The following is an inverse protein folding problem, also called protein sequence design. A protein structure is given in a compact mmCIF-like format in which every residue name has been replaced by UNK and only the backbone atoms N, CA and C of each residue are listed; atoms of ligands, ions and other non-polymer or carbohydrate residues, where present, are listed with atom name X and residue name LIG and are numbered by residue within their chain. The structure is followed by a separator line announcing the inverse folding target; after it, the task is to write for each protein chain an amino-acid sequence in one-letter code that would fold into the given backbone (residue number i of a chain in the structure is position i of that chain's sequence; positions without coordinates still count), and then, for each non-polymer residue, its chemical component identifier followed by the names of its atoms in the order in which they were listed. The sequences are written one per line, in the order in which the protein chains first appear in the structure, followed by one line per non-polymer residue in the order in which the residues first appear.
data_IF_969849679320
#
_entry.id   IF_969849679320
#
_cell.length_a   1.000
_cell.length_b   1.000
_cell.length_c   1.000
_cell.angle_alpha   90.00
_cell.angle_beta   90.00
_cell.angle_gamma   90.00
#
_symmetry.space_group_name_H-M   'P 1'
#
loop_
_entity.id
_entity.type
_entity.pdbx_description
1 polymer ?
#
# COMPACT_ATOMS: atom_id res chain seq x y z
N UNK A 1 5.99 16.85 -4.55
CA UNK A 1 5.23 15.79 -5.19
C UNK A 1 5.58 14.12 -4.69
N UNK A 2 4.23 13.60 -4.74
CA UNK A 2 4.11 12.26 -4.85
C UNK A 2 4.32 11.09 -5.83
N UNK A 3 5.49 11.38 -6.23
CA UNK A 3 6.01 10.36 -7.35
C UNK A 3 7.54 10.07 -7.14
N UNK A 4 8.13 9.02 -7.49
CA UNK A 4 9.25 8.45 -7.03
C UNK A 4 9.93 7.46 -8.64
N UNK A 5 10.93 7.56 -9.22
CA UNK A 5 11.93 6.55 -10.04
C UNK A 5 12.67 5.82 -8.95
N UNK A 6 12.98 4.67 -9.70
CA UNK A 6 14.75 4.13 -9.32
C UNK A 6 15.74 5.19 -8.79
N UNK A 7 16.55 5.23 -7.91
CA UNK A 7 17.52 5.95 -7.57
C UNK A 7 18.60 6.24 -8.22
N UNK A 8 18.80 7.21 -9.17
CA UNK A 8 19.65 7.31 -9.87
C UNK A 8 21.08 8.16 -10.12
N UNK A 9 21.91 8.99 -10.54
CA UNK A 9 22.92 9.50 -10.38
C UNK A 9 21.86 11.03 -10.28
N UNK A 10 22.14 12.40 -9.67
CA UNK A 10 21.37 13.15 -9.49
C UNK A 10 21.32 14.36 -10.75
N UNK A 11 22.25 14.14 -11.30
CA UNK A 11 22.52 14.99 -12.62
C UNK A 11 21.61 14.20 -13.99
N UNK A 12 21.08 13.19 -13.62
CA UNK A 12 20.78 12.43 -14.50
C UNK A 12 19.11 11.70 -14.07
N UNK A 13 18.52 12.68 -13.28
CA UNK A 13 17.38 12.24 -12.68
C UNK A 13 16.66 14.08 -12.63
N UNK A 14 15.91 13.81 -13.69
CA UNK A 14 14.86 15.19 -13.93
C UNK A 14 13.96 15.83 -12.65
N UNK A 15 13.80 14.70 -11.95
CA UNK A 15 12.84 14.78 -10.34
C UNK A 15 13.81 16.13 -9.34
N UNK A 16 15.57 15.11 -9.93
CA UNK A 16 16.47 15.72 -8.49
C UNK A 16 17.48 17.09 -8.73
N UNK A 17 17.09 17.33 -10.54
CA UNK A 17 17.38 18.52 -11.12
C UNK A 17 16.41 19.62 -10.80
N UNK A 18 14.67 19.15 -11.04
CA UNK A 18 13.89 19.80 -10.97
C UNK A 18 13.73 20.52 -9.65
N UNK A 19 14.28 19.58 -8.85
CA UNK A 19 14.27 19.83 -7.21
C UNK A 19 14.95 20.85 -7.04
N UNK A 20 16.19 20.52 -7.62
CA UNK A 20 17.38 21.28 -6.76
C UNK A 20 16.97 22.91 -7.55
N UNK A 21 17.00 22.68 -8.70
CA UNK A 21 16.73 24.84 -9.07
C UNK A 21 15.40 25.55 -8.19
N UNK A 22 14.51 24.37 -7.90
CA UNK A 22 13.42 25.11 -6.78
C UNK A 22 13.92 25.39 -5.47
N UNK A 23 14.63 24.65 -4.95
CA UNK A 23 15.49 24.75 -3.81
C UNK A 23 16.60 26.08 -3.96
N UNK A 24 17.22 26.44 -4.88
CA UNK A 24 17.75 27.88 -5.17
C UNK A 24 17.48 28.66 -4.95
N UNK A 25 15.68 28.49 -5.73
CA UNK A 25 15.01 29.89 -5.61
C UNK A 25 13.83 29.85 -3.94
N UNK A 26 14.56 29.22 -3.26
CA UNK A 26 14.06 28.98 -1.96
C UNK A 26 12.21 28.48 -1.87
N UNK A 27 12.24 27.34 -3.09
CA UNK A 27 11.00 26.83 -3.22
C UNK A 27 11.21 25.34 -2.41
N UNK A 28 11.05 25.23 -1.19
CA UNK A 28 10.72 23.81 -0.20
C UNK A 28 10.56 22.73 -1.45
N UNK A 29 10.85 21.66 -1.65
CA UNK A 29 10.56 20.80 -2.28
C UNK A 29 10.33 19.12 -1.26
N UNK A 30 9.41 18.65 -1.46
CA UNK A 30 8.99 17.10 -0.42
C UNK A 30 8.21 16.21 -1.18
N UNK A 31 9.01 14.98 -1.00
CA UNK A 31 8.95 13.81 -1.86
C UNK A 31 8.75 12.57 -0.54
N UNK A 32 8.01 11.89 -1.78
CA UNK A 32 7.36 10.26 -0.91
C UNK A 32 9.02 9.85 -0.57
N UNK A 33 9.31 8.79 0.18
CA UNK A 33 10.24 7.76 0.42
C UNK A 33 10.27 6.34 -0.39
N UNK A 34 8.67 6.26 -1.10
CA UNK A 34 8.40 5.01 -1.79
C UNK A 34 7.80 3.73 -0.94
N UNK A 35 7.38 2.92 -1.63
CA UNK A 35 6.27 1.96 -1.07
C UNK A 35 7.40 0.73 -1.09
N UNK A 36 8.19 0.78 -1.30
CA UNK A 36 9.07 -0.94 -1.71
C UNK A 36 10.27 -1.33 -0.13
N UNK A 37 9.29 -0.74 0.32
CA UNK A 37 9.89 -1.87 1.84
C UNK A 37 9.39 -2.70 1.78
N UNK A 38 9.96 -3.64 2.71
CA UNK A 38 10.85 -3.07 4.41
C UNK A 38 11.83 -3.24 4.29
N UNK A 39 12.62 -3.39 3.27
CA UNK A 39 14.45 -3.98 3.14
C UNK A 39 15.34 -2.45 2.84
N UNK A 40 16.28 -2.94 3.98
CA UNK A 40 17.66 -1.94 3.46
C UNK A 40 17.66 -1.08 2.08
N UNK A 41 17.60 -0.07 2.25
CA UNK A 41 18.29 0.71 0.78
C UNK A 41 16.87 0.68 -0.38
N UNK A 42 15.77 0.42 0.20
CA UNK A 42 14.62 0.66 -0.93
C UNK A 42 13.89 2.30 -0.94
N UNK A 43 14.73 3.00 -0.51
CA UNK A 43 14.35 4.59 -0.61
C UNK A 43 14.70 5.05 -2.03
N UNK A 44 13.31 5.81 -2.47
CA UNK A 44 13.90 6.31 -4.22
C UNK A 44 14.23 7.85 -4.36
N UNK A 45 14.02 8.88 -3.31
CA UNK A 45 14.34 10.31 -3.54
C UNK A 45 14.87 10.68 -2.35
N UNK A 46 16.34 10.25 -2.71
CA UNK A 46 17.61 10.53 -2.11
C UNK A 46 18.27 12.01 -1.95
N UNK A 47 18.13 12.79 -2.93
CA UNK A 47 19.08 13.79 -3.28
C UNK A 47 18.89 14.83 -1.69
N UNK A 48 19.97 15.32 -1.60
CA UNK A 48 19.94 16.00 -0.38
C UNK A 48 19.09 17.66 -0.13
N UNK A 49 18.96 17.89 -0.64
CA UNK A 49 17.97 19.08 -1.24
C UNK A 49 16.37 18.81 -1.15
N UNK A 50 15.83 17.49 -0.74
CA UNK A 50 14.99 17.26 -0.96
C UNK A 50 14.18 16.88 0.87
N UNK A 51 13.41 17.52 1.09
CA UNK A 51 12.76 16.70 2.44
C UNK A 51 12.17 15.20 1.69
N UNK A 52 12.60 14.23 2.38
CA UNK A 52 11.73 13.02 2.00
C UNK A 52 11.28 12.66 2.95
N UNK A 53 10.06 11.88 3.12
CA UNK A 53 8.94 11.50 3.46
C UNK A 53 8.40 10.19 3.85
N UNK A 54 8.81 9.54 5.05
CA UNK A 54 8.33 8.08 5.09
C UNK A 54 6.32 8.23 5.38
N UNK A 55 6.09 7.11 5.34
CA UNK A 55 4.42 6.75 5.39
C UNK A 55 4.57 6.16 6.98
N UNK A 56 3.57 6.57 7.71
CA UNK A 56 3.43 5.97 9.24
C UNK A 56 2.05 5.82 9.34
N UNK A 57 1.53 5.07 10.36
CA UNK A 57 -0.15 4.82 10.65
C UNK A 57 -0.39 6.15 11.94
N UNK A 58 -2.07 6.03 11.49
CA UNK A 58 -2.72 6.71 12.65
C UNK A 58 -3.27 5.95 13.78
N UNK A 59 -3.86 6.59 14.40
CA UNK A 59 -4.41 5.68 15.71
C UNK A 59 -5.85 5.48 15.22
N UNK A 60 -6.37 6.01 13.71
CA UNK A 60 -7.33 5.57 13.15
C UNK A 60 -7.42 4.13 12.24
N UNK A 61 -8.34 3.67 12.71
CA UNK A 61 -8.79 2.21 12.23
C UNK A 61 -9.96 2.20 11.33
N UNK A 62 -10.44 0.95 10.59
CA UNK A 62 -11.23 0.83 9.76
C UNK A 62 -11.15 -0.71 9.99
N UNK A 63 -12.46 -0.94 10.76
CA UNK A 63 -12.92 -2.09 11.53
C UNK A 63 -13.99 -2.97 10.48
N UNK A 64 -13.60 -4.02 10.12
CA UNK A 64 -15.06 -4.85 8.98
C UNK A 64 -15.31 -5.82 9.58
N UNK A 65 -16.11 -6.02 9.94
CA UNK A 65 -17.00 -6.58 11.19
C UNK A 65 -17.37 -8.34 10.05
N UNK A 66 -17.20 -9.50 9.84
CA UNK A 66 -17.51 -10.51 9.50
C UNK A 66 -18.56 -11.06 10.40
N UNK A 67 -19.82 -11.94 9.98
CA UNK A 67 -20.48 -12.66 10.93
C UNK A 67 -20.64 -13.41 9.80
N UNK A 68 -20.49 -15.19 10.65
CA UNK A 68 -20.82 -16.23 10.42
C UNK A 68 -21.26 -17.25 11.48
N UNK A 69 -22.67 -17.79 11.10
CA UNK A 69 -23.54 -18.07 12.25
C UNK A 69 -23.61 -17.05 13.54
N UNK A 70 -22.95 -17.65 14.72
CA UNK A 70 -22.90 -16.97 16.47
C UNK A 70 -21.25 -16.69 16.73
N UNK A 71 -20.69 -16.36 15.34
CA UNK A 71 -19.65 -16.01 15.48
C UNK A 71 -19.23 -14.77 14.71
N UNK A 72 -18.49 -14.02 15.12
CA UNK A 72 -18.00 -12.33 14.39
C UNK A 72 -16.37 -12.42 14.75
N UNK A 73 -15.67 -11.95 13.64
CA UNK A 73 -14.46 -11.82 13.54
C UNK A 73 -14.38 -10.24 13.21
N UNK A 74 -13.33 -9.53 13.88
CA UNK A 74 -13.19 -7.73 13.14
C UNK A 74 -11.85 -8.28 12.22
N UNK A 75 -12.07 -8.05 10.93
CA UNK A 75 -11.07 -7.63 10.04
C UNK A 75 -10.75 -5.96 9.65
N UNK A 76 -10.31 -5.72 8.69
CA UNK A 76 -9.86 -4.40 8.11
C UNK A 76 -10.24 -4.09 7.13
N UNK A 77 -11.24 -3.48 6.26
CA UNK A 77 -12.05 -3.29 4.87
C UNK A 77 -12.58 -1.57 5.15
N UNK A 78 -12.41 -1.07 3.54
CA UNK A 78 -12.88 0.17 3.38
C UNK A 78 -14.22 -0.15 2.27
N UNK A 79 -14.28 -1.50 2.23
CA UNK A 79 -15.49 -2.33 1.28
C UNK A 79 -17.11 -1.57 2.21
N UNK A 80 -18.13 -1.39 0.97
CA UNK A 80 -19.67 -1.79 1.47
C UNK A 80 -20.21 -2.74 1.38
N UNK A 81 -21.00 -2.66 2.58
CA UNK A 81 -21.61 -3.42 3.12
C UNK A 81 -21.99 -4.78 2.00
N UNK A 82 -22.46 -5.76 1.70
CA UNK A 82 -23.05 -6.54 1.04
C UNK A 82 -24.54 -6.45 1.39
N UNK A 83 -24.63 -6.45 -0.02
CA UNK A 83 -26.21 -6.14 -0.24
C UNK A 83 -27.58 -6.23 0.24
N UNK A 84 -28.53 -6.38 0.61
CA UNK A 84 -30.07 -6.85 1.40
C UNK A 84 -29.65 -7.79 2.43
N UNK A 85 -28.60 -7.38 3.39
CA UNK A 85 -28.68 -7.61 5.02
C UNK A 85 -28.83 -8.95 5.11
N UNK A 86 -28.22 -9.79 4.44
CA UNK A 86 -28.58 -11.32 4.26
C UNK A 86 -27.00 -11.95 4.44
N UNK A 87 -27.34 -13.17 5.41
CA UNK A 87 -26.34 -14.18 5.28
C UNK A 87 -26.14 -14.99 3.62
N UNK A 88 -24.86 -14.70 3.51
CA UNK A 88 -24.42 -15.84 1.81
C UNK A 88 -23.98 -17.12 2.60
N UNK A 89 -23.72 -17.34 1.63
CA UNK A 89 -23.53 -19.43 1.62
C UNK A 89 -21.95 -18.61 1.25
N UNK A 90 -21.28 -19.19 2.47
CA UNK A 90 -19.76 -19.50 2.41
C UNK A 90 -18.95 -20.92 2.05
N UNK A 91 -18.09 -20.68 1.30
CA UNK A 91 -17.45 -22.32 0.93
C UNK A 91 -16.11 -21.84 1.28
N UNK A 92 -15.13 -22.93 1.39
CA UNK A 92 -13.68 -22.98 1.60
C UNK A 92 -13.42 -22.70 0.19
N UNK A 93 -12.18 -22.32 -0.44
CA UNK A 93 -11.76 -22.69 -1.66
C UNK A 93 -10.90 -23.89 -1.55
N UNK A 94 -10.56 -24.77 -1.04
CA UNK A 94 -10.36 -26.21 -1.23
C UNK A 94 -11.57 -27.33 -1.46
N UNK A 95 -12.51 -26.90 -0.86
CA UNK A 95 -14.05 -27.55 -1.33
C UNK A 95 -14.60 -27.09 -2.58
N UNK A 96 -13.86 -26.24 -3.28
CA UNK A 96 -14.80 -25.30 -4.29
C UNK A 96 -14.22 -26.19 -5.87
N UNK A 97 -13.71 -27.10 -5.68
CA UNK A 97 -13.01 -27.53 -6.86
C UNK A 97 -14.25 -28.09 -7.69
N UNK A 98 -13.77 -28.29 -9.04
CA UNK A 98 -14.21 -29.36 -10.20
C UNK A 98 -13.80 -30.53 -9.49
N UNK A 99 -14.91 -31.04 -10.03
CA UNK A 99 -15.29 -33.11 -8.89
C UNK A 99 -14.35 -34.23 -9.32
N UNK A 100 -12.91 -33.72 -9.81
CA UNK A 100 -12.15 -34.51 -10.07
C UNK A 100 -10.77 -34.22 -9.61
N UNK A 101 -10.93 -33.29 -9.18
CA UNK A 101 -8.75 -32.48 -8.59
C UNK A 101 -8.59 -33.01 -7.03
N UNK A 102 -7.73 -34.06 -7.13
CA UNK A 102 -7.40 -34.81 -5.40
C UNK A 102 -7.03 -33.53 -4.29
N UNK A 103 -7.46 -33.25 -3.57
CA UNK A 103 -7.35 -32.36 -2.18
C UNK A 103 -5.73 -32.22 -1.53
N UNK A 104 -4.68 -32.58 -1.93
CA UNK A 104 -3.25 -33.09 -2.01
C UNK A 104 -2.62 -32.22 -2.62
N UNK A 105 -2.91 -30.96 -3.41
CA UNK A 105 -1.67 -29.90 -3.61
C UNK A 105 -2.38 -28.84 -4.05
N UNK A 106 -2.75 -28.10 -2.84
CA UNK A 106 -3.34 -26.92 -2.38
C UNK A 106 -2.75 -26.13 -1.14
#
# INVERSE_FOLDING_TARGET
FSLGGLPSEYFENSLDIGAFHAVKKGITVVCPAGNSGPDNSTVTNVAPWILTVGASTLDRDFPADVVFGNKRVTGKSLSEALPGKKLYPLINSKEANHGNVSKEKA
#
